data_IF_497937819917
#
_entry.id   IF_497937819917
#
_cell.length_a   1.000
_cell.length_b   1.000
_cell.length_c   1.000
_cell.angle_alpha   90.00
_cell.angle_beta   90.00
_cell.angle_gamma   90.00
#
_symmetry.space_group_name_H-M   'P 1'
#
loop_
_entity.id
_entity.type
_entity.pdbx_description
1 polymer ?
#
# COMPACT_ATOMS: atom_id res chain seq x y z
N UNK A 1 17.52 12.18 -21.64
CA UNK A 1 16.79 12.08 -20.80
C UNK A 1 17.66 11.82 -19.66
N UNK A 2 17.25 12.84 -18.31
CA UNK A 2 17.92 12.59 -17.20
C UNK A 2 18.08 10.99 -16.55
N UNK A 3 19.20 10.29 -16.34
CA UNK A 3 19.25 9.27 -15.85
C UNK A 3 19.26 9.68 -14.31
N UNK A 4 18.47 8.71 -13.76
CA UNK A 4 18.16 8.59 -12.00
C UNK A 4 19.40 7.99 -11.67
N UNK A 5 19.65 8.48 -10.62
CA UNK A 5 21.13 8.37 -10.13
C UNK A 5 20.44 6.87 -9.27
N UNK A 6 21.57 5.87 -9.25
CA UNK A 6 21.22 4.58 -8.62
C UNK A 6 20.58 4.25 -6.89
N UNK A 7 21.07 5.84 -6.29
CA UNK A 7 20.87 6.00 -5.20
C UNK A 7 19.04 6.31 -4.84
N UNK A 8 18.94 6.92 -5.69
CA UNK A 8 17.78 7.01 -6.07
C UNK A 8 16.67 5.53 -6.21
N UNK A 9 17.18 5.43 -7.06
CA UNK A 9 16.44 3.83 -7.19
C UNK A 9 16.83 2.79 -6.51
N UNK A 10 17.51 3.03 -5.84
CA UNK A 10 17.76 1.69 -4.76
C UNK A 10 16.87 2.38 -3.43
N UNK A 11 16.54 3.24 -3.37
CA UNK A 11 15.96 4.23 -2.42
C UNK A 11 14.17 4.11 -2.55
N UNK A 12 14.02 3.33 -4.12
CA UNK A 12 12.75 2.96 -4.23
C UNK A 12 12.47 1.94 -4.09
N UNK A 13 13.10 1.18 -3.28
CA UNK A 13 12.73 -0.12 -2.64
C UNK A 13 12.50 -0.01 -1.35
N UNK A 14 12.76 0.34 -0.41
CA UNK A 14 12.76 0.89 1.15
C UNK A 14 11.18 0.91 1.59
N UNK A 15 9.98 1.53 0.62
CA UNK A 15 8.76 1.80 0.70
C UNK A 15 8.28 0.36 0.39
N UNK A 16 8.74 0.06 -0.63
CA UNK A 16 8.56 -1.39 -0.82
C UNK A 16 8.74 -2.69 0.17
N UNK A 17 9.26 -2.71 0.96
CA UNK A 17 9.84 -4.13 1.78
C UNK A 17 8.95 -3.15 3.19
N UNK A 18 9.21 -1.96 3.21
CA UNK A 18 8.49 -1.70 4.80
C UNK A 18 6.69 -1.82 4.36
N UNK A 19 6.29 -1.48 3.38
CA UNK A 19 5.10 -2.10 2.95
C UNK A 19 4.61 -3.53 3.63
N UNK A 20 5.65 -4.68 2.87
CA UNK A 20 5.56 -5.73 3.06
C UNK A 20 5.67 -6.40 3.92
N UNK A 21 6.28 -6.01 5.27
CA UNK A 21 6.51 -6.01 6.70
C UNK A 21 5.36 -5.76 7.36
N UNK A 22 5.34 -4.14 7.02
CA UNK A 22 3.37 -4.03 7.60
C UNK A 22 2.33 -4.73 7.08
N UNK A 23 2.25 -4.96 6.02
CA UNK A 23 1.25 -5.91 5.57
C UNK A 23 1.22 -7.49 6.17
N UNK A 24 2.12 -8.11 6.73
CA UNK A 24 2.31 -9.70 7.22
C UNK A 24 1.77 -9.14 8.69
N UNK A 25 2.56 -8.79 9.11
CA UNK A 25 1.92 -7.86 10.64
C UNK A 25 0.03 -7.54 10.22
N UNK A 26 -0.08 -7.32 9.34
CA UNK A 26 -1.73 -7.28 9.29
C UNK A 26 -2.47 -8.21 8.59
N UNK A 27 -2.16 -9.49 8.26
CA UNK A 27 -2.46 -10.05 7.57
C UNK A 27 -2.50 -11.32 9.17
N UNK A 28 -1.73 -11.03 10.01
CA UNK A 28 -1.59 -11.71 11.29
C UNK A 28 -2.73 -11.50 12.15
N UNK A 29 -2.87 -10.27 11.87
CA UNK A 29 -4.09 -9.76 12.83
C UNK A 29 -5.07 -9.94 11.96
N UNK A 30 -5.54 -10.44 10.44
CA UNK A 30 -6.83 -10.71 10.37
C UNK A 30 -7.20 -12.10 10.42
N UNK A 31 -5.84 -12.80 10.91
CA UNK A 31 -6.03 -14.14 11.54
C UNK A 31 -6.63 -14.41 12.88
N UNK A 32 -6.13 -13.61 13.53
CA UNK A 32 -7.04 -13.47 14.98
C UNK A 32 -8.07 -13.06 15.38
N UNK A 33 -8.53 -11.77 14.63
CA UNK A 33 -9.79 -11.07 13.81
C UNK A 33 -11.06 -12.14 14.05
N UNK A 34 -10.56 -12.57 12.63
CA UNK A 34 -11.75 -13.42 11.47
C UNK A 34 -10.97 -14.56 10.83
N UNK A 35 -9.78 -14.88 11.34
CA UNK A 35 -9.77 -16.26 10.65
C UNK A 35 -9.35 -16.53 9.24
N UNK A 36 -9.09 -17.92 8.42
CA UNK A 36 -8.12 -18.00 7.53
C UNK A 36 -8.96 -17.21 6.27
N UNK A 37 -10.08 -17.00 6.22
CA UNK A 37 -10.71 -16.73 4.89
C UNK A 37 -10.38 -14.77 4.27
N UNK A 38 -10.45 -14.31 5.48
CA UNK A 38 -10.31 -12.59 5.74
C UNK A 38 -8.48 -12.45 5.48
N UNK A 39 -7.91 -13.07 5.93
CA UNK A 39 -6.26 -13.24 5.81
C UNK A 39 -5.79 -13.88 4.60
N UNK A 40 -6.56 -14.65 3.71
CA UNK A 40 -5.59 -14.61 2.32
C UNK A 40 -5.95 -14.08 1.52
N UNK A 41 -7.76 -13.37 1.56
CA UNK A 41 -7.58 -11.93 0.97
C UNK A 41 -6.51 -10.79 0.95
N UNK A 42 -6.97 -10.49 2.24
CA UNK A 42 -5.78 -9.46 2.64
C UNK A 42 -4.21 -9.86 2.33
N UNK A 43 -3.54 -11.32 2.67
CA UNK A 43 -2.61 -11.65 1.69
C UNK A 43 -2.26 -11.39 0.36
N UNK A 44 -3.24 -11.92 -0.29
CA UNK A 44 -2.93 -11.73 -2.14
C UNK A 44 -3.32 -10.05 -2.28
N UNK A 45 -3.57 -9.66 -1.84
CA UNK A 45 -4.02 -8.28 -1.89
C UNK A 45 -2.98 -7.66 -1.46
N UNK A 46 -2.31 -7.62 -0.51
CA UNK A 46 -0.58 -7.48 -0.08
C UNK A 46 0.75 -7.99 -0.95
N UNK A 47 0.28 -9.08 -1.78
CA UNK A 47 1.54 -9.96 -2.45
C UNK A 47 1.23 -8.71 -4.41
N UNK A 48 -0.19 -8.50 -4.05
CA UNK A 48 0.10 -7.51 -5.62
C UNK A 48 0.50 -6.05 -5.70
N UNK A 49 0.10 -5.71 -3.85
CA UNK A 49 0.69 -4.63 -3.93
C UNK A 49 2.22 -4.37 -3.75
N UNK A 50 2.70 -5.34 -3.61
CA UNK A 50 4.04 -5.40 -2.88
C UNK A 50 4.66 -5.96 -4.38
N UNK A 51 4.40 -6.84 -5.58
CA UNK A 51 4.87 -6.76 -6.58
C UNK A 51 5.07 -5.88 -7.63
N UNK A 52 3.88 -4.59 -6.93
CA UNK A 52 3.31 -3.67 -7.84
C UNK A 52 4.70 -2.98 -7.70
N UNK A 53 4.92 -2.85 -6.74
CA UNK A 53 5.80 -1.60 -5.69
C UNK A 53 7.03 -2.26 -6.16
N UNK A 54 7.43 -3.05 -6.06
CA UNK A 54 8.85 -3.98 -6.97
C UNK A 54 8.83 -3.71 -8.34
N UNK A 55 7.74 -4.07 -9.17
CA UNK A 55 8.65 -3.88 -10.46
C UNK A 55 8.72 -2.35 -11.01
N UNK A 56 7.90 -1.29 -10.49
CA UNK A 56 8.98 -0.17 -10.23
C UNK A 56 9.80 0.09 -10.33
N UNK A 57 10.01 -0.55 -8.85
CA UNK A 57 11.64 -0.05 -8.33
C UNK A 57 12.31 -0.74 -8.86
N UNK A 58 12.25 -1.91 -9.46
CA UNK A 58 13.55 -2.93 -10.21
C UNK A 58 13.58 -1.96 -11.75
N UNK A 59 12.60 -1.19 -12.33
CA UNK A 59 12.27 -0.84 -13.45
C UNK A 59 13.06 0.77 -13.57
N UNK A 60 13.16 1.33 -12.16
CA UNK A 60 13.82 2.63 -12.08
C UNK A 60 15.89 1.93 -12.27
N UNK A 61 15.88 0.85 -10.99
CA UNK A 61 17.13 0.71 -11.18
C UNK A 61 17.37 0.27 -12.40
N UNK A 62 16.72 -0.56 -13.12
CA UNK A 62 17.42 -1.13 -14.69
C UNK A 62 17.66 0.10 -15.01
N UNK A 63 17.09 1.40 -15.19
CA UNK A 63 17.37 2.64 -16.32
C UNK A 63 18.14 3.42 -15.49
N UNK A 64 18.48 3.24 -14.10
CA UNK A 64 19.94 3.91 -13.43
C UNK A 64 21.39 3.47 -13.52
N UNK A 65 21.01 1.72 -14.02
CA UNK A 65 22.07 0.92 -14.27
C UNK A 65 22.31 0.85 -15.35
N UNK A 66 21.97 1.54 -16.49
CA UNK A 66 21.69 1.52 -17.72
C UNK A 66 21.51 -0.15 -19.08
N UNK A 67 21.11 -0.96 -18.00
CA UNK A 67 20.97 -2.23 -18.70
C UNK A 67 19.90 -2.19 -19.47
N UNK A 68 18.52 -1.45 -18.95
CA UNK A 68 17.97 -1.88 -19.80
C UNK A 68 16.70 -0.65 -19.90
N UNK A 69 15.48 -0.27 -20.25
CA UNK A 69 14.26 0.29 -20.39
C UNK A 69 13.27 -0.31 -20.65
N UNK A 70 12.81 -1.07 -19.64
CA UNK A 70 11.24 -1.78 -19.49
C UNK A 70 10.29 -1.01 -19.63
N UNK A 71 9.80 -0.20 -20.19
CA UNK A 71 8.59 0.97 -20.29
C UNK A 71 7.49 0.24 -19.14
N UNK A 72 7.15 -1.40 -19.74
CA UNK A 72 6.14 -1.75 -19.68
C UNK A 72 5.73 -2.30 -17.76
N UNK A 73 7.12 -2.45 -17.30
CA UNK A 73 7.39 -3.06 -15.78
C UNK A 73 7.13 -1.99 -15.35
N UNK A 74 6.98 -0.50 -15.41
CA UNK A 74 6.73 0.42 -14.90
C UNK A 74 4.91 0.95 -14.95
N UNK A 75 4.58 0.34 -16.29
CA UNK A 75 3.24 0.46 -15.95
C UNK A 75 1.98 -0.35 -15.02
N UNK A 76 2.62 -2.03 -15.19
CA UNK A 76 2.49 -2.70 -14.79
C UNK A 76 2.09 -2.48 -13.11
N UNK A 77 3.32 -1.51 -12.32
CA UNK A 77 2.66 -1.12 -11.00
C UNK A 77 1.05 -0.77 -10.96
N UNK A 78 0.44 -0.03 -11.62
CA UNK A 78 -0.78 0.59 -11.73
C UNK A 78 -1.41 -0.70 -11.82
N UNK A 79 -1.48 -1.34 -12.42
CA UNK A 79 -2.79 -2.88 -12.43
C UNK A 79 -2.81 -3.41 -11.28
N UNK A 80 -1.76 -3.88 -10.81
CA UNK A 80 -1.33 -4.78 -9.91
C UNK A 80 -1.42 -4.15 -8.31
N UNK A 81 -0.86 -2.96 -8.23
CA UNK A 81 -1.05 -2.14 -7.29
C UNK A 81 -2.91 -1.88 -7.24
N UNK A 82 -3.49 -1.31 -8.27
CA UNK A 82 -4.58 -0.73 -8.11
C UNK A 82 -5.74 -2.13 -7.91
N UNK A 83 -5.57 -3.37 -8.25
CA UNK A 83 -6.16 -4.48 -7.80
C UNK A 83 -6.10 -5.28 -6.30
N UNK A 84 -4.36 -4.50 -6.22
CA UNK A 84 -3.94 -5.38 -4.79
C UNK A 84 -4.58 -4.68 -3.78
N UNK A 85 -4.45 -3.02 -3.68
CA UNK A 85 -5.18 -2.15 -2.50
C UNK A 85 -6.88 -2.18 -2.39
N UNK A 86 -7.75 -2.80 -3.71
CA UNK A 86 -8.77 -2.92 -3.64
C UNK A 86 -8.98 -3.75 -3.00
N UNK A 87 -8.23 -5.25 -2.92
CA UNK A 87 -8.53 -6.40 -2.41
C UNK A 87 -7.81 -5.75 -0.94
N UNK A 88 -6.88 -5.12 -0.44
CA UNK A 88 -6.60 -4.75 0.78
C UNK A 88 -7.83 -3.92 1.72
N UNK A 89 -8.41 -3.29 0.96
CA UNK A 89 -9.02 -2.10 1.70
C UNK A 89 -10.32 -2.88 1.66
N UNK A 90 -10.97 -3.95 0.95
CA UNK A 90 -12.50 -4.77 1.10
C UNK A 90 -11.87 -6.06 2.38
N UNK A 91 -10.92 -6.44 2.13
CA UNK A 91 -10.15 -7.21 3.46
C UNK A 91 -10.45 -6.90 5.23
N UNK A 92 -10.04 -5.02 4.65
CA UNK A 92 -9.92 -4.93 6.03
C UNK A 92 -11.60 -4.05 6.30
N UNK A 93 -12.26 -3.87 5.92
CA UNK A 93 -13.80 -3.83 5.74
C UNK A 93 -14.02 -4.94 6.55
N UNK A 94 -13.87 -6.26 5.86
CA UNK A 94 -14.38 -7.32 6.86
C UNK A 94 -14.04 -7.68 7.95
N UNK A 95 -12.49 -7.41 7.85
CA UNK A 95 -12.16 -7.42 9.12
C UNK A 95 -12.98 -6.45 10.15
N UNK A 96 -13.14 -5.29 10.06
CA UNK A 96 -14.03 -4.51 10.97
C UNK A 96 -15.67 -5.11 10.90
N UNK A 97 -16.04 -5.00 10.34
CA UNK A 97 -17.38 -5.53 10.01
C UNK A 97 -18.27 -6.68 9.96
N UNK A 98 -17.43 -7.71 10.00
CA UNK A 98 -17.85 -8.90 9.88
C UNK A 98 -18.59 -9.21 8.64
N UNK A 99 -18.72 -10.77 8.63
CA UNK A 99 -19.81 -11.11 7.58
C UNK A 99 -20.70 -10.92 6.99
N UNK A 100 -21.08 -9.28 6.49
CA UNK A 100 -22.39 -8.83 5.55
C UNK A 100 -21.92 -9.36 4.00
N UNK A 101 -22.70 -10.08 3.65
CA UNK A 101 -22.66 -10.78 1.86
C UNK A 101 -21.20 -9.83 1.14
N UNK A 102 -20.14 -10.93 1.00
CA UNK A 102 -19.72 -10.56 -0.09
C UNK A 102 -19.77 -9.88 -1.23
N UNK A 103 -19.29 -8.93 -1.48
CA UNK A 103 -18.99 -8.36 -3.12
C UNK A 103 -18.49 -8.77 -3.33
N UNK A 104 -19.16 -9.62 -4.56
CA UNK A 104 -18.70 -10.96 -5.23
C UNK A 104 -17.65 -9.96 -6.35
N UNK A 105 -16.07 -10.53 -5.99
CA UNK A 105 -15.54 -9.91 -7.15
C UNK A 105 -15.33 -10.18 -8.86
N UNK A 106 -16.26 -10.05 -9.18
CA UNK A 106 -16.74 -10.04 -10.57
C UNK A 106 -16.85 -8.31 -11.18
N UNK A 107 -17.32 -7.50 -10.63
CA UNK A 107 -17.17 -6.23 -10.68
C UNK A 107 -15.68 -5.84 -10.80
N UNK A 108 -14.59 -6.16 -9.91
CA UNK A 108 -13.47 -5.93 -9.88
C UNK A 108 -12.19 -5.87 -11.88
N UNK A 109 -12.92 -6.98 -12.12
CA UNK A 109 -12.44 -7.75 -13.25
C UNK A 109 -12.82 -7.21 -14.65
N UNK A 110 -13.43 -5.80 -14.57
CA UNK A 110 -13.92 -5.26 -15.52
C UNK A 110 -13.95 -4.25 -15.94
N UNK A 111 -13.15 -3.40 -14.88
CA UNK A 111 -12.30 -2.31 -15.01
C UNK A 111 -10.98 -1.97 -15.44
N UNK A 112 -10.53 -3.18 -15.48
CA UNK A 112 -9.07 -3.35 -15.82
C UNK A 112 -8.21 -2.80 -17.15
N UNK A 113 -8.99 -2.29 -18.01
CA UNK A 113 -8.67 -1.88 -18.97
C UNK A 113 -8.13 -0.68 -19.77
N UNK A 114 -7.38 0.55 -18.17
CA UNK A 114 -7.46 1.92 -18.57
C UNK A 114 -6.71 2.27 -17.53
N UNK A 115 -5.59 2.82 -17.81
CA UNK A 115 -4.73 3.56 -16.92
C UNK A 115 -5.46 4.47 -15.61
N UNK A 116 -6.24 5.11 -16.35
CA UNK A 116 -6.67 6.35 -14.89
C UNK A 116 -7.37 5.56 -14.29
N UNK A 117 -8.86 4.74 -14.72
CA UNK A 117 -9.14 3.82 -13.78
C UNK A 117 -8.39 3.10 -12.70
N UNK A 118 -7.30 2.59 -12.90
CA UNK A 118 -6.72 1.72 -11.94
C UNK A 118 -5.78 2.68 -11.03
N UNK A 119 -5.85 3.55 -10.96
CA UNK A 119 -4.93 4.71 -10.49
C UNK A 119 -5.73 5.78 -9.55
N UNK A 120 -6.99 5.73 -9.59
CA UNK A 120 -8.27 6.03 -9.00
C UNK A 120 -8.52 4.92 -7.93
N UNK A 121 -8.74 4.11 -8.57
CA UNK A 121 -9.16 2.88 -7.45
C UNK A 121 -7.65 2.43 -6.92
N UNK A 122 -6.64 2.77 -6.83
CA UNK A 122 -5.74 2.60 -5.95
C UNK A 122 -5.59 3.75 -4.83
N UNK A 123 -5.90 5.11 -5.65
CA UNK A 123 -6.05 5.99 -4.56
C UNK A 123 -7.10 5.75 -3.69
N UNK A 124 -8.06 5.72 -3.71
CA UNK A 124 -9.05 5.71 -3.07
C UNK A 124 -9.43 5.07 -2.36
N UNK A 125 -8.61 3.08 -2.64
CA UNK A 125 -8.94 1.98 -1.51
C UNK A 125 -7.44 2.16 -0.87
N UNK A 126 -6.58 2.91 -1.28
CA UNK A 126 -5.59 3.07 0.03
C UNK A 126 -5.88 3.83 0.62
N UNK A 127 -6.54 4.66 0.58
CA UNK A 127 -6.88 6.09 1.42
C UNK A 127 -8.29 5.49 2.19
N UNK A 128 -8.74 4.52 1.53
CA UNK A 128 -10.33 3.78 2.57
C UNK A 128 -9.52 2.97 3.26
N UNK A 129 -8.29 1.81 3.22
CA UNK A 129 -7.84 1.14 4.10
C UNK A 129 -6.97 1.34 5.03
N UNK A 130 -6.07 2.61 4.81
CA UNK A 130 -5.15 3.30 5.87
C UNK A 130 -6.18 4.04 6.71
N UNK A 131 -7.27 5.33 6.16
CA UNK A 131 -8.40 5.61 6.97
C UNK A 131 -9.17 4.58 8.28
N UNK A 132 -9.72 3.19 7.57
CA UNK A 132 -10.35 2.49 8.91
C UNK A 132 -9.45 1.73 9.15
N UNK A 133 -7.95 1.70 9.07
CA UNK A 133 -6.95 1.30 10.18
C UNK A 133 -6.73 2.27 11.19
N UNK A 134 -6.36 3.50 10.40
CA UNK A 134 -6.25 5.12 11.51
C UNK A 134 -7.31 5.07 12.66
N UNK A 135 -9.04 4.61 12.29
CA UNK A 135 -9.42 4.65 12.79
C UNK A 135 -9.90 3.84 13.67
N UNK A 136 -9.48 2.31 13.50
CA UNK A 136 -8.92 1.12 14.61
C UNK A 136 -8.74 1.24 15.27
N UNK A 137 -7.32 2.31 15.38
CA UNK A 137 -6.26 2.19 16.36
C UNK A 137 -7.05 2.90 17.37
N UNK A 138 -7.06 4.32 17.03
CA UNK A 138 -7.58 5.21 17.83
C UNK A 138 -8.83 4.78 18.56
N UNK A 139 -9.96 3.86 17.84
CA UNK A 139 -10.75 3.63 18.89
C UNK A 139 -10.23 2.95 20.11
N UNK A 140 -9.29 1.83 20.00
CA UNK A 140 -8.84 0.91 20.61
C UNK A 140 -7.71 1.68 21.34
N UNK A 141 -7.62 3.03 21.56
CA UNK A 141 -6.70 3.76 22.47
C UNK A 141 -5.37 3.77 21.84
N UNK A 142 -4.62 3.28 20.72
CA UNK A 142 -3.84 2.80 20.12
C UNK A 142 -3.27 3.76 19.58
N UNK A 143 -2.86 5.36 20.53
CA UNK A 143 -2.35 6.50 19.62
C UNK A 143 -1.35 6.78 18.71
N UNK A 144 -0.54 6.05 19.13
CA UNK A 144 0.68 5.60 18.38
C UNK A 144 0.45 5.04 17.10
N UNK A 145 -0.26 4.19 16.98
CA UNK A 145 -0.21 3.25 15.90
C UNK A 145 -1.25 4.35 14.87
N UNK A 146 -2.35 4.64 15.50
CA UNK A 146 -3.32 5.67 14.67
C UNK A 146 -2.66 7.04 13.88
N UNK A 147 -1.49 7.14 14.81
CA UNK A 147 -0.67 8.07 14.60
C UNK A 147 0.26 7.89 13.17
N UNK A 148 0.86 7.10 13.34
CA UNK A 148 1.74 6.06 12.54
C UNK A 148 0.64 6.13 10.77
N UNK A 149 -0.58 5.05 11.07
CA UNK A 149 -1.26 5.21 10.14
C UNK A 149 -1.87 6.44 9.10
N UNK A 150 -2.13 7.73 10.25
CA UNK A 150 -2.23 8.82 9.63
C UNK A 150 -1.09 9.33 8.73
N UNK A 151 0.13 9.42 9.16
CA UNK A 151 1.18 9.80 8.62
C UNK A 151 0.82 9.08 6.89
N UNK A 152 0.94 8.12 6.71
CA UNK A 152 0.48 6.99 5.70
C UNK A 152 -0.45 7.82 5.13
N UNK A 153 -1.85 7.87 5.46
CA UNK A 153 -2.68 8.91 4.94
C UNK A 153 -2.62 10.08 4.37
N UNK A 154 -1.08 11.01 5.22
CA UNK A 154 -1.15 12.19 4.78
C UNK A 154 -0.09 12.21 3.83
N UNK A 155 0.55 10.98 3.57
CA UNK A 155 1.65 10.78 2.03
C UNK A 155 1.15 10.33 1.14
N UNK A 156 -0.02 9.96 0.77
CA UNK A 156 -0.62 9.41 0.10
C UNK A 156 -1.40 11.04 -0.69
N UNK A 157 -1.59 11.55 0.30
CA UNK A 157 -2.35 12.62 -0.38
C UNK A 157 -1.44 13.67 -0.55
N UNK A 158 0.15 13.83 -0.24
CA UNK A 158 0.87 14.78 -0.67
C UNK A 158 1.33 14.00 -1.88
N UNK A 159 1.30 13.08 -2.38
CA UNK A 159 1.75 12.61 -3.71
C UNK A 159 0.96 12.67 -4.21
N UNK A 160 -0.61 12.67 -3.86
CA UNK A 160 -1.59 13.15 -5.26
C UNK A 160 -1.14 14.88 -5.39
N UNK A 161 -0.98 15.63 -4.78
CA UNK A 161 -0.87 16.37 -4.61
C UNK A 161 0.57 17.14 -5.69
N UNK A 162 1.53 16.45 -5.37
CA UNK A 162 2.93 16.65 -6.00
C UNK A 162 2.48 15.67 -7.66
N UNK A 163 1.80 14.97 -8.08
CA UNK A 163 1.48 14.30 -9.46
C UNK A 163 1.52 15.00 -10.57
N UNK A 164 0.99 16.49 -10.30
CA UNK A 164 1.36 16.67 -11.55
C UNK A 164 2.00 18.35 -11.42
N UNK A 165 3.30 18.36 -10.29
CA UNK A 165 4.61 18.99 -10.54
C UNK A 165 5.50 18.53 -11.67
N UNK A 166 6.05 19.46 -12.24
CA UNK A 166 7.08 18.40 -13.17
C UNK A 166 8.52 17.85 -12.40
N UNK A 167 8.92 16.62 -13.18
CA UNK A 167 9.18 15.34 -12.63
C UNK A 167 11.22 15.29 -12.77
N UNK A 168 11.07 16.65 -12.02
CA UNK A 168 12.81 16.89 -11.81
C UNK A 168 13.20 15.62 -10.96
N UNK A 169 14.71 15.24 -10.66
CA UNK A 169 15.62 14.76 -9.40
C UNK A 169 15.14 14.78 -8.40
N UNK A 170 14.58 16.71 -8.09
CA UNK A 170 14.81 16.79 -6.77
C UNK A 170 13.28 16.33 -6.84
N UNK A 171 12.53 17.20 -6.86
CA UNK A 171 10.94 16.62 -6.56
C UNK A 171 10.94 14.89 -7.16
N UNK A 172 11.71 14.19 -7.37
CA UNK A 172 11.58 12.67 -6.80
C UNK A 172 11.89 11.92 -5.97
N UNK A 173 12.99 12.69 -5.63
CA UNK A 173 13.49 12.73 -3.90
C UNK A 173 12.67 13.18 -2.97
N UNK A 174 12.19 13.85 -3.43
CA UNK A 174 10.98 14.51 -2.40
C UNK A 174 9.74 13.22 -2.43
N UNK A 175 9.48 13.38 -3.81
CA UNK A 175 8.04 11.96 -3.72
C UNK A 175 8.73 10.83 -2.77
N UNK A 176 9.89 10.00 -3.22
CA UNK A 176 10.73 8.97 -2.36
C UNK A 176 9.97 9.14 -1.58
N UNK A 177 10.41 10.47 -0.78
CA UNK A 177 10.91 10.69 0.84
C UNK A 177 9.65 10.64 1.63
N UNK A 178 8.91 10.97 1.08
CA UNK A 178 7.44 11.09 1.57
C UNK A 178 6.50 9.33 1.30
N UNK A 179 6.87 8.33 0.46
CA UNK A 179 6.44 7.75 0.49
C UNK A 179 7.23 6.71 1.42
N UNK A 180 8.56 6.50 1.62
CA UNK A 180 9.60 5.32 2.52
C UNK A 180 8.85 6.43 4.34
N UNK A 181 8.55 7.19 4.40
CA UNK A 181 7.45 7.84 5.66
C UNK A 181 6.63 7.22 5.65
N UNK A 182 5.61 7.44 4.38
CA UNK A 182 4.34 6.39 4.94
C UNK A 182 4.17 5.59 5.52
N UNK A 183 4.79 4.78 4.16
CA UNK A 183 5.17 3.05 4.70
C UNK A 183 5.83 2.87 5.77
N UNK A 184 6.71 3.80 6.31
CA UNK A 184 7.20 2.99 7.53
C UNK A 184 6.44 3.49 8.57
N UNK A 185 5.60 4.50 8.82
CA UNK A 185 4.55 4.57 9.43
C UNK A 185 3.07 3.37 9.26
N UNK A 186 2.70 2.75 8.15
CA UNK A 186 1.78 1.91 7.78
C UNK A 186 2.41 0.68 8.40
N UNK A 187 3.64 0.26 8.52
CA UNK A 187 4.46 -0.52 9.11
C UNK A 187 4.65 -0.85 10.82
N UNK A 188 4.69 0.12 11.19
CA UNK A 188 4.60 0.69 12.09
C UNK A 188 3.36 0.63 13.04
N UNK A 189 2.45 1.12 12.37
CA UNK A 189 0.96 0.87 12.79
C UNK A 189 0.53 -0.29 13.17
N UNK A 190 0.87 -1.44 11.68
CA UNK A 190 0.45 -2.68 11.89
C UNK A 190 1.07 -3.51 12.81
N UNK A 191 2.29 -3.13 13.05
CA UNK A 191 3.24 -3.97 14.31
C UNK A 191 2.33 -3.78 15.22
N UNK A 192 2.06 -2.15 16.08
CA UNK A 192 1.54 -1.94 17.29
C UNK A 192 -0.05 -2.54 17.13
N UNK A 193 -0.94 -2.40 16.51
CA UNK A 193 -2.32 -2.93 16.24
C UNK A 193 -2.07 -4.48 16.09
N UNK A 194 -1.07 -5.52 15.52
CA UNK A 194 -0.87 -6.37 15.45
C UNK A 194 -0.76 -7.17 17.14
N UNK A 195 0.09 -6.12 17.51
CA UNK A 195 0.65 -6.99 19.39
C UNK A 195 -0.29 -6.61 20.33
N UNK A 196 -1.20 -5.07 20.26
CA UNK A 196 -2.75 -5.19 20.56
C UNK A 196 -3.50 -6.42 20.52
N UNK A 197 -3.86 -6.42 19.29
CA UNK A 197 -4.84 -7.98 18.94
C UNK A 197 -4.53 -9.08 19.69
N UNK A 198 -2.99 -9.41 19.54
CA UNK A 198 -2.19 -10.98 20.18
C UNK A 198 -2.75 -11.01 21.83
N UNK A 199 -2.36 -9.76 22.41
CA UNK A 199 -2.24 -9.61 24.08
C UNK A 199 -3.90 -9.30 24.41
N UNK A 200 -5.05 -8.58 23.88
CA UNK A 200 -6.04 -8.09 24.20
C UNK A 200 -7.29 -8.71 23.48
N UNK A 201 -6.89 -9.48 22.31
CA UNK A 201 -7.98 -10.43 21.24
C UNK A 201 -8.39 -9.21 20.69
N UNK A 202 -9.69 -10.33 19.78
CA UNK A 202 -10.73 -9.24 18.61
C UNK A 202 -11.86 -9.03 19.60
N UNK A 203 -12.28 -7.13 19.85
CA UNK A 203 -13.99 -7.52 20.42
C UNK A 203 -14.59 -7.49 18.91
#
# INVERSE_FOLDING_TARGET
>A
METYPISLALFDFVPTFAFLIGAFYLVRTAVICRGRPSSRMLMAGALLVFLGGFTKALWKFMVAAEVADIVWLSQLQFILSGIGFLGLCVAVIYMVRGHRKALTGGAVFAMALWKIPFLFVMTLSSLGAEGILTYMAFKRGLRLAGAAFAIGVMGLLAMGALASADQTIAIQWIEESINVIGELGFMLGAILLYRDYKLNGCY
#
